data_IF_157920497156
#
_entry.id   IF_157920497156
#
_cell.length_a   1.000
_cell.length_b   1.000
_cell.length_c   1.000
_cell.angle_alpha   90.00
_cell.angle_beta   90.00
_cell.angle_gamma   90.00
#
_symmetry.space_group_name_H-M   'P 1'
#
loop_
_entity.id
_entity.type
_entity.pdbx_description
1 polymer ?
#
# COMPACT_ATOMS: atom_id res chain seq x y z
N UNK A 1 -19.58 -13.13 3.75
CA UNK A 1 -19.62 -13.07 5.18
C UNK A 1 -18.65 -12.39 5.88
N UNK A 2 -19.13 -11.41 6.70
CA UNK A 2 -18.18 -10.57 8.13
C UNK A 2 -18.79 -11.41 8.91
N UNK A 3 -17.18 -11.62 9.86
CA UNK A 3 -17.34 -11.91 11.42
C UNK A 3 -17.17 -10.61 11.61
N UNK A 4 -17.91 -9.70 11.95
CA UNK A 4 -17.54 -8.64 13.23
C UNK A 4 -17.31 -9.34 14.06
N UNK A 5 -15.98 -9.49 14.75
CA UNK A 5 -15.58 -10.54 16.07
C UNK A 5 -15.69 -9.14 16.84
N UNK A 6 -16.79 -9.19 17.57
CA UNK A 6 -17.59 -8.42 18.91
C UNK A 6 -16.47 -8.70 20.12
N UNK A 7 -15.55 -8.78 20.37
CA UNK A 7 -14.07 -9.22 20.95
C UNK A 7 -13.28 -8.30 20.61
N UNK A 8 -13.66 -7.18 20.23
CA UNK A 8 -12.46 -6.10 19.93
C UNK A 8 -12.79 -5.25 21.19
N UNK A 9 -13.49 -5.59 21.46
CA UNK A 9 -13.82 -4.63 22.96
C UNK A 9 -12.56 -4.39 24.21
N UNK A 10 -12.20 -5.76 24.12
CA UNK A 10 -10.83 -6.20 25.45
C UNK A 10 -9.78 -6.00 25.16
N UNK A 11 -9.19 -5.40 23.62
CA UNK A 11 -8.02 -4.75 23.82
C UNK A 11 -8.11 -3.16 24.38
N UNK A 12 -7.77 -3.30 25.37
CA UNK A 12 -6.81 -2.06 26.24
C UNK A 12 -5.72 -1.59 25.46
N UNK A 13 -6.33 -0.35 24.33
CA UNK A 13 -5.38 0.29 23.89
C UNK A 13 -4.99 1.42 24.91
N UNK A 14 -3.72 0.97 25.33
CA UNK A 14 -3.36 2.46 26.30
C UNK A 14 -3.43 3.51 25.62
N UNK A 15 -4.39 4.51 26.56
CA UNK A 15 -4.94 5.95 26.25
C UNK A 15 -4.08 6.30 25.01
N UNK A 16 -4.82 6.15 24.09
CA UNK A 16 -5.04 7.85 22.99
C UNK A 16 -4.18 7.44 21.85
N UNK A 17 -3.32 6.42 21.10
CA UNK A 17 -2.55 6.86 20.22
C UNK A 17 -3.53 5.25 19.34
N UNK A 18 -4.56 5.54 18.64
CA UNK A 18 -4.84 4.74 17.70
C UNK A 18 -4.25 4.83 16.45
N UNK A 19 -3.64 5.80 15.80
CA UNK A 19 -3.04 5.72 14.96
C UNK A 19 -1.99 4.63 14.36
N UNK A 20 -1.11 3.89 15.47
CA UNK A 20 -0.69 2.74 15.57
C UNK A 20 -1.15 1.05 14.82
N UNK A 21 -2.58 1.60 15.20
CA UNK A 21 -3.32 0.00 14.96
C UNK A 21 -3.58 0.07 13.15
N UNK A 22 -3.72 1.18 12.39
CA UNK A 22 -3.36 1.49 11.16
C UNK A 22 -1.83 0.86 10.35
N UNK A 23 -1.47 1.62 11.03
CA UNK A 23 0.38 1.60 10.75
C UNK A 23 0.54 0.42 10.97
N UNK A 24 0.51 -0.70 12.32
CA UNK A 24 0.93 -1.90 12.34
C UNK A 24 -0.13 -3.09 11.98
N UNK A 25 -0.80 -2.86 10.96
CA UNK A 25 -1.78 -3.25 10.83
C UNK A 25 -1.27 -4.64 9.78
N UNK A 26 -1.70 -5.94 10.95
CA UNK A 26 -1.06 -7.25 10.75
C UNK A 26 -0.85 -7.77 9.04
N UNK A 27 -1.88 -7.52 8.25
CA UNK A 27 -2.35 -7.66 6.58
C UNK A 27 -1.08 -7.07 5.92
N UNK A 28 -0.54 -6.00 6.51
CA UNK A 28 0.23 -4.90 5.89
C UNK A 28 1.92 -4.99 6.48
N UNK A 29 1.96 -5.64 8.03
CA UNK A 29 3.55 -5.89 8.31
C UNK A 29 4.35 -6.48 7.35
N UNK A 30 4.21 -7.08 6.67
CA UNK A 30 5.11 -8.41 5.85
C UNK A 30 5.92 -7.26 4.82
N UNK A 31 5.37 -5.98 4.32
CA UNK A 31 5.54 -5.16 3.48
C UNK A 31 6.88 -4.20 4.15
N UNK A 32 7.04 -4.20 5.79
CA UNK A 32 7.62 -3.10 6.20
C UNK A 32 8.13 -4.06 7.14
N UNK A 33 8.20 -5.43 7.54
CA UNK A 33 8.95 -6.18 8.22
C UNK A 33 9.23 -7.74 7.64
N UNK A 34 11.23 -7.62 7.61
CA UNK A 34 11.62 -8.76 7.08
C UNK A 34 10.76 -10.17 7.69
N UNK A 35 10.89 -10.14 8.56
CA UNK A 35 10.70 -11.51 9.17
C UNK A 35 9.01 -11.82 8.83
N UNK A 36 8.00 -11.01 8.66
CA UNK A 36 7.07 -11.56 9.01
C UNK A 36 6.72 -11.28 6.99
N UNK A 37 7.35 -10.80 6.30
CA UNK A 37 8.29 -11.20 5.12
C UNK A 37 8.06 -12.75 4.63
N UNK A 38 9.80 -13.18 5.22
CA UNK A 38 9.85 -14.21 5.33
C UNK A 38 9.24 -15.65 5.43
N UNK A 39 7.83 -14.80 6.60
CA UNK A 39 7.21 -16.20 7.19
C UNK A 39 5.82 -16.22 6.34
N UNK A 40 5.00 -15.28 5.72
CA UNK A 40 4.23 -15.31 4.76
C UNK A 40 3.75 -14.73 3.38
N UNK A 41 4.46 -13.48 3.82
CA UNK A 41 4.58 -12.43 2.84
C UNK A 41 5.27 -13.18 0.92
N UNK A 42 6.50 -13.34 1.23
CA UNK A 42 6.72 -13.96 -0.09
C UNK A 42 5.61 -14.96 -0.97
N UNK A 43 5.21 -16.10 0.01
CA UNK A 43 4.24 -17.28 -0.92
C UNK A 43 3.34 -16.08 -1.40
N UNK A 44 2.55 -15.34 -0.54
CA UNK A 44 1.62 -14.38 -1.44
C UNK A 44 1.93 -13.84 -2.30
N UNK A 45 2.99 -12.99 -2.49
CA UNK A 45 3.53 -12.22 -3.61
C UNK A 45 3.39 -13.23 -4.47
N UNK A 46 4.52 -14.19 -4.55
CA UNK A 46 4.16 -15.73 -5.26
C UNK A 46 3.06 -15.69 -6.10
N UNK A 47 2.13 -16.49 -5.23
CA UNK A 47 0.79 -16.25 -5.68
C UNK A 47 0.39 -15.17 -6.48
N UNK A 48 0.34 -14.20 -5.94
CA UNK A 48 -0.21 -12.98 -7.22
C UNK A 48 0.10 -13.04 -8.16
N UNK A 49 1.97 -13.02 -8.33
CA UNK A 49 2.59 -12.77 -9.26
C UNK A 49 1.55 -13.80 -10.60
N UNK A 50 1.73 -15.10 -10.29
CA UNK A 50 1.17 -16.49 -10.82
C UNK A 50 -0.14 -16.22 -11.16
N UNK A 51 -1.20 -15.48 -10.59
CA UNK A 51 -2.49 -15.52 -11.28
C UNK A 51 -2.30 -13.84 -11.56
N UNK A 52 -1.67 -12.94 -11.61
CA UNK A 52 -1.19 -12.05 -12.45
C UNK A 52 -1.01 -12.23 -13.71
N UNK A 53 0.12 -13.13 -13.93
CA UNK A 53 0.81 -13.81 -15.07
C UNK A 53 -0.50 -14.31 -15.87
N UNK A 54 -1.20 -15.09 -15.98
CA UNK A 54 -2.71 -15.47 -16.09
C UNK A 54 -3.81 -14.48 -16.66
N UNK A 55 -3.66 -12.95 -15.74
CA UNK A 55 -4.58 -12.05 -16.21
C UNK A 55 -3.97 -11.05 -17.48
N UNK A 56 -2.63 -10.77 -17.32
CA UNK A 56 -1.79 -10.54 -18.08
C UNK A 56 -2.02 -11.00 -19.69
N UNK A 57 -1.88 -12.38 -19.51
CA UNK A 57 -2.28 -12.98 -21.02
C UNK A 57 -3.61 -13.01 -21.66
N UNK A 58 -4.20 -13.42 -20.51
CA UNK A 58 -5.74 -12.78 -20.99
C UNK A 58 -6.37 -11.65 -21.75
N UNK A 59 -5.74 -10.57 -20.94
CA UNK A 59 -5.95 -9.17 -21.30
C UNK A 59 -4.85 -8.58 -22.87
N UNK A 60 -3.69 -9.73 -23.13
CA UNK A 60 -3.36 -9.32 -24.28
C UNK A 60 -4.04 -10.30 -25.79
N UNK A 61 -4.39 -11.13 -25.12
CA UNK A 61 -5.17 -12.27 -26.49
C UNK A 61 -6.33 -10.94 -26.54
N UNK A 62 -7.18 -9.98 -25.40
CA UNK A 62 -8.00 -9.06 -26.11
C UNK A 62 -7.29 -7.63 -26.69
N UNK A 63 -6.13 -7.52 -26.87
CA UNK A 63 -5.68 -7.07 -26.65
C UNK A 63 -6.05 -5.28 -26.10
N UNK A 64 -6.37 -6.01 -24.60
CA UNK A 64 -6.66 -4.58 -23.38
C UNK A 64 -5.17 -4.64 -22.37
N UNK A 65 -5.00 -2.69 -22.54
CA UNK A 65 -3.98 -2.91 -22.01
C UNK A 65 -4.06 -2.67 -20.25
N UNK A 66 -2.90 -3.24 -19.59
CA UNK A 66 -2.72 -3.56 -18.55
C UNK A 66 -2.40 -2.46 -17.82
N UNK A 67 -2.86 -1.94 -16.77
CA UNK A 67 -2.14 -0.37 -15.67
C UNK A 67 -1.70 -0.87 -14.10
N UNK A 68 -1.13 -1.22 -13.53
CA UNK A 68 -1.20 -1.64 -12.62
C UNK A 68 -0.95 0.17 -11.02
N UNK A 69 -1.43 -0.01 -10.26
CA UNK A 69 -1.69 0.93 -9.07
C UNK A 69 -0.89 -0.04 -7.61
N UNK A 70 0.19 0.48 -6.87
CA UNK A 70 0.55 -0.10 -6.18
C UNK A 70 0.10 1.38 -4.76
N UNK A 71 -0.69 1.17 -3.89
CA UNK A 71 -1.47 2.35 -2.69
C UNK A 71 -0.53 1.64 -1.75
N UNK A 72 -0.35 3.23 -1.42
CA UNK A 72 0.48 3.15 -0.16
C UNK A 72 -0.28 2.89 1.07
N UNK A 73 -0.12 2.02 2.02
CA UNK A 73 -0.38 1.97 3.52
C UNK A 73 -0.15 2.82 4.37
N UNK A 74 -0.51 2.90 5.77
CA UNK A 74 -0.10 3.67 6.78
C UNK A 74 1.36 3.38 6.96
N UNK A 75 1.22 2.60 7.53
CA UNK A 75 2.99 1.56 7.70
C UNK A 75 4.20 1.96 6.77
N UNK A 76 3.19 1.65 5.40
CA UNK A 76 4.54 2.62 4.94
C UNK A 76 5.12 3.49 4.56
N UNK A 77 4.15 4.66 5.10
CA UNK A 77 5.33 6.16 4.99
C UNK A 77 5.03 6.19 6.39
N UNK A 78 4.85 5.57 7.36
CA UNK A 78 5.49 5.52 8.65
C UNK A 78 7.08 5.36 8.56
N UNK A 79 7.38 3.94 8.40
CA UNK A 79 8.45 3.04 8.27
C UNK A 79 9.35 3.22 6.89
N UNK A 80 8.88 4.61 6.16
CA UNK A 80 9.25 4.53 5.20
C UNK A 80 10.68 4.69 5.23
N UNK A 81 11.54 4.39 4.67
CA UNK A 81 13.13 4.88 4.64
C UNK A 81 13.85 4.39 2.97
N UNK A 82 13.13 3.48 2.21
CA UNK A 82 13.39 2.62 1.04
C UNK A 82 12.23 2.10 0.65
N UNK A 83 12.58 2.31 -0.74
CA UNK A 83 11.07 1.31 -1.34
C UNK A 83 11.34 -0.22 -0.80
N UNK A 84 10.03 -0.41 -0.39
CA UNK A 84 9.86 -1.85 0.03
C UNK A 84 9.84 -2.97 -1.20
N UNK A 85 10.08 -3.79 -0.30
CA UNK A 85 10.37 -5.35 -1.39
C UNK A 85 8.41 -5.78 -2.13
N UNK A 86 7.79 -4.90 -1.22
CA UNK A 86 6.22 -5.05 -2.54
C UNK A 86 6.63 -4.05 -3.67
N UNK A 87 6.70 -2.84 -3.50
CA UNK A 87 7.02 -1.47 -4.14
C UNK A 87 8.17 -2.79 -5.42
N UNK A 88 9.06 -3.11 -5.13
CA UNK A 88 10.44 -3.55 -6.36
C UNK A 88 10.20 -4.46 -7.10
N UNK A 89 9.03 -5.18 -6.33
CA UNK A 89 8.30 -6.58 -6.94
C UNK A 89 7.29 -6.64 -7.85
N UNK A 90 6.51 -5.46 -7.83
CA UNK A 90 5.48 -5.17 -8.60
C UNK A 90 6.39 -4.40 -9.69
N UNK A 91 7.64 -2.96 -9.19
CA UNK A 91 7.97 -2.56 -10.56
C UNK A 91 8.54 -2.81 -11.49
N UNK A 92 9.24 -4.18 -10.79
CA UNK A 92 10.35 -5.31 -11.67
C UNK A 92 9.14 -6.14 -12.68
N UNK A 93 7.98 -6.44 -11.98
CA UNK A 93 7.11 -7.60 -12.68
C UNK A 93 6.53 -6.55 -13.87
N UNK A 94 6.30 -5.32 -13.20
CA UNK A 94 5.29 -4.42 -14.60
C UNK A 94 6.54 -4.19 -15.93
N UNK A 95 8.00 -3.47 -15.24
CA UNK A 95 8.86 -3.76 -16.19
C UNK A 95 9.17 -4.30 -17.54
N UNK A 96 8.99 -5.81 -16.25
CA UNK A 96 9.03 -7.29 -17.24
C UNK A 96 7.95 -7.66 -18.12
N UNK A 97 7.09 -7.31 -18.44
CA UNK A 97 5.67 -7.72 -18.57
C UNK A 97 5.18 -6.49 -19.63
N UNK A 98 5.92 -5.33 -19.60
CA UNK A 98 5.46 -3.83 -20.20
C UNK A 98 4.27 -3.36 -19.89
N UNK A 99 4.08 -3.50 -18.60
CA UNK A 99 3.14 -2.87 -17.68
C UNK A 99 3.43 -1.49 -17.46
N UNK A 100 1.89 -0.44 -17.65
CA UNK A 100 2.65 0.64 -16.60
C UNK A 100 2.39 0.28 -15.70
N UNK A 101 3.20 1.40 -14.18
CA UNK A 101 3.11 1.10 -13.56
C UNK A 101 2.67 2.41 -12.44
N UNK A 102 1.60 2.89 -11.87
CA UNK A 102 1.60 4.01 -10.83
C UNK A 102 1.68 3.97 -9.35
N UNK A 103 2.75 4.22 -9.07
CA UNK A 103 3.34 3.75 -7.46
C UNK A 103 2.76 4.88 -6.86
N UNK A 104 1.96 4.52 -5.97
CA UNK A 104 1.13 6.18 -5.46
C UNK A 104 1.99 6.36 -4.26
N UNK A 105 2.37 5.09 -3.41
CA UNK A 105 4.19 5.65 -2.49
C UNK A 105 4.89 7.21 -2.62
N UNK A 106 5.02 6.84 -4.45
CA UNK A 106 5.90 8.12 -4.40
C UNK A 106 5.18 9.56 -3.90
N UNK A 107 4.29 9.70 -3.87
CA UNK A 107 3.14 10.76 -3.12
C UNK A 107 3.74 11.13 -2.12
N UNK A 108 4.05 10.20 -1.48
CA UNK A 108 4.61 10.83 0.21
C UNK A 108 5.87 10.68 0.35
N UNK A 109 6.85 11.11 -0.70
CA UNK A 109 8.33 10.86 -1.18
C UNK A 109 8.73 12.29 0.13
N UNK A 110 8.06 13.20 0.12
CA UNK A 110 8.34 14.00 1.43
C UNK A 110 8.58 13.71 2.51
N UNK A 111 7.94 12.49 3.06
CA UNK A 111 8.29 12.52 4.36
C UNK A 111 9.64 11.79 4.31
N UNK A 112 10.77 11.38 3.27
CA UNK A 112 11.48 11.24 3.99
C UNK A 112 12.80 11.60 4.91
N UNK A 113 12.48 12.62 5.41
CA UNK A 113 13.40 13.56 6.07
C UNK A 113 12.55 13.63 7.06
N UNK A 114 11.01 13.27 7.73
CA UNK A 114 10.59 13.79 8.35
C UNK A 114 10.45 12.72 10.03
N UNK A 115 10.39 13.31 10.91
CA UNK A 115 10.38 12.52 12.30
C UNK A 115 9.16 11.27 12.32
N UNK A 116 9.18 10.53 13.04
CA UNK A 116 8.02 10.04 13.15
C UNK A 116 6.99 10.65 13.57
N UNK A 117 7.17 11.80 14.22
CA UNK A 117 5.93 12.24 14.88
C UNK A 117 5.22 12.89 13.62
N UNK A 118 6.22 13.94 12.76
CA UNK A 118 5.49 14.45 11.96
C UNK A 118 4.84 13.20 10.57
N UNK A 119 5.49 12.46 10.37
CA UNK A 119 4.76 11.25 9.75
C UNK A 119 3.54 10.49 10.37
N UNK A 120 3.67 10.36 11.59
CA UNK A 120 1.62 10.18 11.98
C UNK A 120 1.28 11.59 11.96
N UNK A 121 1.57 12.51 11.59
CA UNK A 121 0.73 13.99 11.59
C UNK A 121 0.10 13.84 9.60
N UNK A 122 1.28 13.31 9.21
CA UNK A 122 0.85 13.08 7.54
C UNK A 122 0.01 12.28 7.13
N UNK A 123 -0.07 10.83 8.58
CA UNK A 123 -0.89 9.95 8.37
C UNK A 123 -2.65 10.43 8.72
N UNK A 124 -2.33 10.82 9.57
CA UNK A 124 -3.84 11.68 10.20
C UNK A 124 -4.19 12.70 9.31
N UNK A 125 -3.44 13.59 8.33
CA UNK A 125 -4.31 13.85 7.58
C UNK A 125 -5.21 13.45 6.71
N UNK A 126 -4.58 11.99 5.64
CA UNK A 126 -4.43 11.48 4.65
C UNK A 126 -5.02 10.26 5.04
N UNK A 127 -5.45 9.90 5.91
CA UNK A 127 -6.09 8.41 5.88
C UNK A 127 -7.51 8.43 7.14
N UNK A 128 -8.56 8.23 6.91
CA UNK A 128 -9.26 7.66 8.13
C UNK A 128 -8.52 7.41 9.35
N UNK A 129 -8.84 7.95 10.69
CA UNK A 129 -8.80 7.27 11.84
C UNK A 129 -8.57 5.64 12.13
N UNK A 130 -7.84 4.86 12.58
CA UNK A 130 -7.86 3.63 12.61
C UNK A 130 -8.42 2.60 11.10
N UNK A 131 -7.93 3.19 10.12
CA UNK A 131 -8.58 2.93 8.82
C UNK A 131 -7.16 2.55 8.46
N UNK A 132 -6.75 1.86 7.10
CA UNK A 132 -5.97 2.14 5.91
C UNK A 132 -6.06 2.86 4.68
N UNK A 133 -7.64 3.29 4.56
CA UNK A 133 -8.18 3.62 3.70
C UNK A 133 -7.89 5.27 3.68
N UNK A 134 -8.09 6.31 2.30
CA UNK A 134 -7.95 7.63 2.38
C UNK A 134 -9.36 8.14 2.80
N UNK A 135 -9.32 9.11 3.74
CA UNK A 135 -10.02 9.93 4.23
C UNK A 135 -9.71 11.12 2.41
N UNK A 136 -10.84 11.51 2.19
CA UNK A 136 -10.93 13.39 1.57
C UNK A 136 -10.12 13.54 1.27
N UNK A 137 -8.85 13.75 2.07
CA UNK A 137 -7.58 14.88 1.57
C UNK A 137 -6.86 14.09 1.13
N UNK A 138 -6.65 12.27 0.99
CA UNK A 138 -6.18 11.55 0.86
C UNK A 138 -6.41 11.18 -0.87
N UNK A 139 -7.97 10.94 -1.31
CA UNK A 139 -8.33 10.23 -2.39
C UNK A 139 -8.16 12.08 -2.75
N UNK A 140 -7.97 13.42 -2.82
CA UNK A 140 -8.04 14.20 -3.66
C UNK A 140 -6.59 14.39 -4.00
N UNK A 141 -5.74 14.36 -3.45
CA UNK A 141 -4.46 13.98 -3.57
C UNK A 141 -3.63 12.92 -4.62
N UNK A 142 -4.57 11.83 -4.03
CA UNK A 142 -3.60 10.42 -4.77
C UNK A 142 -4.59 11.11 -6.12
N UNK A 143 -5.72 11.42 -6.44
CA UNK A 143 -6.56 11.67 -7.60
C UNK A 143 -5.59 12.55 -8.76
N UNK A 144 -5.53 13.50 -8.20
CA UNK A 144 -4.56 14.64 -8.54
C UNK A 144 -3.40 14.22 -9.25
N UNK A 145 -2.68 13.10 -8.42
CA UNK A 145 -1.59 12.51 -8.77
C UNK A 145 -1.48 11.30 -9.83
N UNK A 146 -2.56 11.09 -10.30
CA UNK A 146 -2.72 9.83 -10.96
C UNK A 146 -3.69 9.80 -12.24
N UNK A 147 -4.22 11.83 -11.88
CA UNK A 147 -4.53 11.98 -13.02
C UNK A 147 -3.40 12.36 -14.26
N UNK A 148 -2.10 13.21 -13.66
CA UNK A 148 -1.38 13.37 -13.90
C UNK A 148 -0.42 12.20 -15.06
N UNK A 149 -0.40 11.03 -13.92
CA UNK A 149 -0.20 9.81 -14.78
C UNK A 149 -0.84 9.37 -15.87
N UNK A 150 -1.94 9.58 -15.94
CA UNK A 150 -2.73 9.26 -17.10
C UNK A 150 -2.71 9.96 -18.08
N UNK A 151 -2.54 11.36 -18.20
CA UNK A 151 -2.01 12.56 -18.86
C UNK A 151 -0.47 12.52 -19.73
N UNK A 152 0.33 11.86 -18.93
CA UNK A 152 1.94 10.79 -19.42
C UNK A 152 1.62 9.74 -20.00
N UNK A 153 1.06 9.17 -19.91
CA UNK A 153 0.35 7.83 -20.16
C UNK A 153 0.18 7.24 -21.60
#
# INVERSE_FOLDING_TARGET
>A
FFIILDSVNDFFLPDGDFSMFAIDHQNALWNNKKEVYNSYGKDGLNSNIFYLDKIKKLLDTKKINMNIIIHPWPGTIYYYNKKTMYELTWENWAKDNNVKIFNAVSIFNFVNNMSKKERLEVINRYYHDLDMHFNKNGAELFFKEFKKFLENS
#
